data_IF_551248389195
#
_entry.id   IF_551248389195
#
_cell.length_a   1.000
_cell.length_b   1.000
_cell.length_c   1.000
_cell.angle_alpha   90.00
_cell.angle_beta   90.00
_cell.angle_gamma   90.00
#
_symmetry.space_group_name_H-M   'P 1'
#
loop_
_entity.id
_entity.type
_entity.pdbx_description
1 polymer ?
#
# COMPACT_ATOMS: atom_id res chain seq x y z
N UNK A 1 -48.97 -13.24 16.80
CA UNK A 1 -48.71 -12.37 15.95
C UNK A 1 -47.41 -11.85 16.34
N UNK A 2 -46.38 -11.80 15.53
CA UNK A 2 -45.48 -10.90 15.84
C UNK A 2 -45.22 -9.21 15.67
N UNK A 3 -45.66 -8.79 16.66
CA UNK A 3 -45.98 -7.37 16.90
C UNK A 3 -44.57 -6.78 16.29
N UNK A 4 -44.56 -6.18 15.02
CA UNK A 4 -43.12 -5.33 14.58
C UNK A 4 -43.91 -3.64 14.93
N UNK A 5 -42.91 -3.09 15.96
CA UNK A 5 -43.21 -2.21 16.33
C UNK A 5 -42.75 -0.67 15.17
N UNK A 6 -43.13 0.24 15.27
CA UNK A 6 -42.55 1.25 14.14
C UNK A 6 -41.51 1.54 14.64
N UNK A 7 -40.73 1.40 16.07
CA UNK A 7 -39.34 1.30 16.15
C UNK A 7 -38.43 0.24 14.73
N UNK A 8 -38.42 -0.96 14.56
CA UNK A 8 -38.46 -1.73 14.06
C UNK A 8 -38.53 -1.00 11.98
N UNK A 9 -39.85 -0.59 12.13
CA UNK A 9 -40.15 0.26 10.63
C UNK A 9 -39.04 1.24 10.39
N UNK A 10 -38.40 1.98 11.41
CA UNK A 10 -38.01 3.08 11.17
C UNK A 10 -36.10 2.30 11.40
N UNK A 11 -36.38 1.76 11.76
CA UNK A 11 -34.32 1.05 11.41
C UNK A 11 -34.26 0.54 9.87
N UNK A 12 -35.22 -0.34 9.87
CA UNK A 12 -35.64 -0.77 8.20
C UNK A 12 -35.81 -0.18 6.76
N UNK A 13 -35.89 1.57 7.15
CA UNK A 13 -36.06 2.80 6.51
C UNK A 13 -34.49 2.90 6.69
N UNK A 14 -33.52 3.19 7.60
CA UNK A 14 -32.53 3.48 7.77
C UNK A 14 -31.41 3.13 7.34
N UNK A 15 -31.52 1.23 7.25
CA UNK A 15 -30.73 0.79 7.14
C UNK A 15 -29.76 0.02 7.82
N UNK A 16 -30.16 -0.14 9.26
CA UNK A 16 -29.48 -0.42 10.43
C UNK A 16 -30.14 -1.63 10.80
N UNK A 17 -30.50 -2.50 10.02
CA UNK A 17 -31.45 -4.18 10.13
C UNK A 17 -30.40 -5.40 9.61
N UNK A 18 -30.12 -5.83 10.59
CA UNK A 18 -29.27 -7.52 9.77
C UNK A 18 -30.45 -7.64 8.81
N UNK A 19 -29.31 -8.27 7.81
CA UNK A 19 -29.74 -9.29 6.74
C UNK A 19 -31.17 -10.46 6.81
N UNK A 20 -30.93 -10.90 8.00
CA UNK A 20 -31.94 -11.86 8.81
C UNK A 20 -33.40 -11.06 9.16
N UNK A 21 -32.96 -9.88 9.74
CA UNK A 21 -34.18 -9.02 9.92
C UNK A 21 -35.21 -8.56 8.72
N UNK A 22 -33.92 -8.05 8.02
CA UNK A 22 -34.52 -7.11 6.76
C UNK A 22 -35.05 -8.33 5.54
N UNK A 23 -35.05 -9.41 5.53
CA UNK A 23 -36.21 -10.93 5.12
C UNK A 23 -37.25 -11.51 5.65
N UNK A 24 -37.02 -11.05 7.57
CA UNK A 24 -38.25 -11.51 8.22
C UNK A 24 -39.34 -10.43 8.23
N UNK A 25 -38.92 -8.85 7.80
CA UNK A 25 -40.13 -8.12 7.51
C UNK A 25 -40.47 -7.83 5.72
N UNK A 26 -39.35 -8.48 5.33
CA UNK A 26 -40.22 -8.59 3.84
C UNK A 26 -40.67 -9.44 3.79
N UNK A 27 -41.00 -10.86 3.42
CA UNK A 27 -41.72 -11.95 4.17
C UNK A 27 -43.22 -11.46 4.87
N UNK A 28 -42.89 -10.66 6.09
CA UNK A 28 -44.16 -10.33 6.75
C UNK A 28 -44.95 -9.20 5.53
N UNK A 29 -44.19 -8.32 5.15
CA UNK A 29 -44.82 -7.07 4.06
C UNK A 29 -45.81 -7.95 3.36
N UNK A 30 -45.44 -8.83 2.42
CA UNK A 30 -45.84 -9.70 1.51
C UNK A 30 -47.74 -10.24 2.45
N UNK A 31 -47.43 -10.19 3.32
CA UNK A 31 -48.63 -11.16 3.72
C UNK A 31 -49.65 -9.86 4.69
N UNK A 32 -49.09 -8.83 5.51
CA UNK A 32 -49.02 -8.07 6.12
C UNK A 32 -50.05 -6.63 5.51
N UNK A 33 -51.28 -6.26 5.13
CA UNK A 33 -51.57 -5.28 4.51
C UNK A 33 -51.64 -4.10 5.16
N UNK A 34 -51.79 -4.24 6.47
CA UNK A 34 -51.84 -2.85 7.72
C UNK A 34 -50.05 -2.40 8.33
N UNK A 35 -49.17 -3.87 7.84
CA UNK A 35 -47.87 -3.40 7.94
C UNK A 35 -47.39 -2.34 7.05
N UNK A 36 -47.81 -3.18 5.80
CA UNK A 36 -47.36 -2.34 4.49
C UNK A 36 -47.56 -0.66 4.34
N UNK A 37 -49.14 -0.61 5.01
CA UNK A 37 -49.24 0.73 5.13
C UNK A 37 -48.53 1.58 5.99
N UNK A 38 -48.30 1.20 7.09
CA UNK A 38 -47.51 1.82 7.95
C UNK A 38 -46.32 2.24 7.59
N UNK A 39 -45.26 1.44 6.92
CA UNK A 39 -44.50 1.82 5.84
C UNK A 39 -44.34 2.56 5.48
N UNK A 40 -45.08 2.85 4.55
CA UNK A 40 -45.52 3.40 3.13
C UNK A 40 -45.51 4.95 3.94
N UNK A 41 -46.66 5.30 5.03
CA UNK A 41 -46.59 6.25 6.04
C UNK A 41 -45.30 6.97 6.09
N UNK A 42 -44.86 6.18 6.98
CA UNK A 42 -43.32 6.41 7.35
C UNK A 42 -42.47 6.71 6.45
N UNK A 43 -41.98 6.36 5.63
CA UNK A 43 -41.58 6.37 4.39
C UNK A 43 -41.84 7.37 3.50
N UNK A 44 -43.31 8.17 3.38
CA UNK A 44 -43.56 9.51 2.70
C UNK A 44 -43.20 10.61 4.21
N UNK A 45 -43.61 10.39 4.97
CA UNK A 45 -42.91 11.28 6.30
C UNK A 45 -41.29 11.67 6.38
N UNK A 46 -40.33 10.23 5.64
CA UNK A 46 -38.98 10.72 5.61
C UNK A 46 -38.95 11.49 4.89
N UNK A 47 -39.50 11.12 3.34
CA UNK A 47 -39.35 12.26 1.92
C UNK A 47 -39.77 13.43 2.33
N UNK A 48 -40.99 14.03 2.76
CA UNK A 48 -41.29 15.09 3.05
C UNK A 48 -40.18 15.67 4.31
N UNK A 49 -39.32 15.44 4.96
CA UNK A 49 -38.32 15.78 6.14
C UNK A 49 -36.87 16.37 5.21
N UNK A 50 -36.88 14.72 3.97
CA UNK A 50 -35.66 15.25 3.09
C UNK A 50 -35.85 16.55 2.07
N UNK A 51 -36.82 16.86 2.35
CA UNK A 51 -37.13 18.14 1.38
C UNK A 51 -37.03 19.82 2.04
N UNK A 52 -37.06 19.67 3.72
CA UNK A 52 -36.70 20.62 4.20
C UNK A 52 -35.50 21.19 3.91
N UNK A 53 -35.23 22.58 3.61
CA UNK A 53 -34.41 23.29 3.36
C UNK A 53 -33.24 23.13 3.98
N UNK A 54 -31.75 22.32 3.37
CA UNK A 54 -30.33 21.96 4.19
C UNK A 54 -30.06 23.19 4.15
N UNK A 55 -29.50 23.59 5.50
CA UNK A 55 -28.27 24.50 5.59
C UNK A 55 -27.67 24.90 4.79
N UNK A 56 -26.78 26.07 4.50
CA UNK A 56 -25.95 26.08 3.59
C UNK A 56 -24.48 26.18 4.33
N UNK A 57 -23.68 24.62 4.10
CA UNK A 57 -22.24 24.32 3.96
C UNK A 57 -21.95 25.48 3.78
N UNK A 58 -20.51 25.86 4.55
CA UNK A 58 -19.38 26.60 4.22
C UNK A 58 -18.93 26.42 2.70
N UNK A 59 -18.57 27.12 1.82
CA UNK A 59 -17.61 26.84 0.50
C UNK A 59 -16.58 25.73 0.79
N UNK A 60 -16.12 25.82 1.73
CA UNK A 60 -14.96 25.28 1.73
C UNK A 60 -14.72 23.31 2.42
N UNK A 61 -16.02 23.47 2.99
CA UNK A 61 -16.62 22.18 3.58
C UNK A 61 -15.89 20.65 2.97
N UNK A 62 -16.57 20.37 1.93
CA UNK A 62 -15.91 19.29 1.04
C UNK A 62 -13.77 19.33 0.78
N UNK A 63 -13.80 20.82 0.65
CA UNK A 63 -12.63 20.54 0.78
C UNK A 63 -11.91 20.20 2.15
N UNK A 64 -12.30 21.19 3.20
CA UNK A 64 -11.75 20.46 4.47
C UNK A 64 -11.95 18.84 4.92
N UNK A 65 -12.87 18.58 4.28
CA UNK A 65 -13.03 17.28 4.42
C UNK A 65 -12.28 16.17 4.11
N UNK A 66 -12.00 16.70 2.91
CA UNK A 66 -11.22 16.14 1.70
C UNK A 66 -9.59 16.22 1.95
N UNK A 67 -9.35 17.26 2.50
CA UNK A 67 -8.22 17.01 3.04
C UNK A 67 -7.82 16.16 3.77
N UNK A 68 -8.36 16.31 5.34
CA UNK A 68 -8.39 15.35 6.52
C UNK A 68 -8.48 14.07 6.15
N UNK A 69 -9.27 13.05 5.33
CA UNK A 69 -9.07 12.17 4.72
C UNK A 69 -7.86 11.99 4.17
N UNK A 70 -7.81 12.63 2.76
CA UNK A 70 -6.47 12.03 2.05
C UNK A 70 -5.01 12.25 3.09
N UNK A 71 -4.92 13.34 4.12
CA UNK A 71 -4.15 13.22 5.14
C UNK A 71 -3.82 12.03 5.93
N UNK A 72 -4.91 11.67 5.95
CA UNK A 72 -4.83 9.74 6.84
C UNK A 72 -4.26 8.85 6.22
N UNK A 73 -4.87 8.45 4.54
CA UNK A 73 -4.29 7.86 3.79
C UNK A 73 -3.45 7.75 3.31
N UNK A 74 -2.72 8.75 2.88
CA UNK A 74 -1.07 9.35 2.55
C UNK A 74 0.05 8.46 2.82
N UNK A 75 0.71 7.06 2.24
CA UNK A 75 1.54 6.47 2.73
C UNK A 75 2.44 7.67 2.83
N UNK A 76 3.51 7.68 3.80
CA UNK A 76 4.50 8.69 3.90
C UNK A 76 5.55 8.82 2.90
N UNK A 77 5.42 9.32 2.03
CA UNK A 77 6.51 9.41 0.61
C UNK A 77 8.01 9.21 1.00
N UNK A 78 8.40 9.53 2.48
CA UNK A 78 10.20 8.98 2.35
C UNK A 78 10.18 7.62 2.53
N UNK A 79 9.71 7.10 2.90
CA UNK A 79 9.78 4.98 2.78
C UNK A 79 9.56 4.85 1.30
N UNK A 80 9.47 5.35 0.64
CA UNK A 80 9.28 4.84 -0.76
C UNK A 80 10.63 5.33 -1.51
N UNK A 81 11.41 6.79 -0.78
CA UNK A 81 12.58 6.52 -1.40
C UNK A 81 13.50 6.19 -0.61
N UNK A 82 13.34 5.57 0.67
CA UNK A 82 13.88 4.68 1.14
C UNK A 82 14.51 3.13 0.81
N UNK A 83 13.56 2.28 0.21
CA UNK A 83 13.43 1.63 -0.50
C UNK A 83 14.20 1.18 -1.95
N UNK A 84 13.42 2.25 -2.53
CA UNK A 84 13.87 2.16 -4.10
C UNK A 84 15.12 2.52 -3.85
N UNK A 85 16.02 3.22 -2.73
CA UNK A 85 17.36 3.54 -2.98
C UNK A 85 18.16 2.00 -2.54
N UNK A 86 17.75 1.61 -1.75
CA UNK A 86 18.42 -0.14 -1.53
C UNK A 86 17.98 -0.66 -2.72
N UNK A 87 16.69 -1.21 -3.58
CA UNK A 87 16.64 -2.05 -4.59
C UNK A 87 17.67 -1.66 -5.97
N UNK A 88 17.68 -0.06 -6.05
CA UNK A 88 18.72 0.33 -6.98
C UNK A 88 20.46 0.10 -6.72
N UNK A 89 20.63 0.37 -5.35
CA UNK A 89 21.79 0.08 -4.73
C UNK A 89 22.31 -1.63 -5.53
N UNK A 90 21.09 -2.47 -4.92
CA UNK A 90 21.55 -3.77 -5.20
C UNK A 90 21.30 -4.21 -6.68
N UNK A 91 20.46 -3.35 -7.43
CA UNK A 91 20.61 -3.73 -8.99
C UNK A 91 21.69 -3.31 -9.45
N UNK A 92 22.45 -2.18 -9.11
CA UNK A 92 23.89 -1.99 -9.79
C UNK A 92 24.62 -2.78 -9.19
N UNK A 93 24.79 -3.28 -8.19
CA UNK A 93 25.61 -4.41 -7.72
C UNK A 93 25.87 -5.59 -8.70
N UNK A 94 24.35 -6.35 -8.62
CA UNK A 94 24.17 -7.43 -9.78
C UNK A 94 24.44 -7.10 -10.64
N UNK A 95 24.62 -5.93 -11.38
CA UNK A 95 25.20 -5.60 -12.99
C UNK A 95 26.05 -5.35 -12.73
N UNK A 96 27.13 -5.10 -11.53
CA UNK A 96 28.51 -4.95 -12.22
C UNK A 96 28.96 -6.17 -11.68
N UNK A 97 28.60 -7.77 -10.73
CA UNK A 97 29.16 -8.95 -10.92
C UNK A 97 28.64 -9.10 -12.45
N UNK A 98 27.73 -9.10 -12.90
CA UNK A 98 27.30 -9.94 -13.94
C UNK A 98 28.03 -9.71 -15.17
N UNK A 99 28.41 -8.45 -15.06
CA UNK A 99 29.47 -7.70 -16.45
C UNK A 99 30.68 -8.17 -16.19
N UNK A 100 31.10 -8.48 -14.82
CA UNK A 100 32.47 -8.69 -15.09
C UNK A 100 32.77 -10.13 -15.17
N UNK A 101 31.49 -11.09 -14.71
CA UNK A 101 31.91 -12.21 -14.97
C UNK A 101 31.38 -12.87 -17.02
N UNK A 102 30.54 -11.54 -17.41
CA UNK A 102 30.67 -12.08 -18.61
C UNK A 102 32.44 -11.02 -19.50
N UNK A 103 32.82 -9.73 -19.30
CA UNK A 103 34.02 -9.93 -19.68
C UNK A 103 35.12 -10.89 -19.12
N UNK A 104 35.33 -11.37 -18.49
CA UNK A 104 36.46 -13.01 -17.96
C UNK A 104 35.93 -13.81 -18.77
N UNK A 105 34.46 -14.55 -19.24
CA UNK A 105 33.91 -15.42 -20.04
C UNK A 105 34.24 -14.86 -21.24
N UNK A 106 33.79 -13.86 -22.03
CA UNK A 106 34.26 -13.37 -23.37
C UNK A 106 35.61 -13.43 -23.86
N UNK A 107 36.24 -13.03 -22.66
CA UNK A 107 37.94 -12.89 -22.95
C UNK A 107 38.70 -14.08 -23.24
N UNK A 108 37.92 -15.18 -23.10
CA UNK A 108 38.81 -16.45 -22.62
C UNK A 108 38.49 -17.27 -24.22
N UNK A 109 37.66 -16.72 -25.18
CA UNK A 109 37.48 -17.56 -26.20
C UNK A 109 37.61 -16.11 -27.38
N UNK A 110 38.08 -15.38 -27.10
CA UNK A 110 38.85 -14.36 -28.47
C UNK A 110 40.50 -14.08 -28.12
N UNK A 111 41.33 -14.77 -28.55
CA UNK A 111 42.89 -14.59 -28.61
C UNK A 111 42.96 -13.45 -29.81
N UNK A 112 41.84 -12.66 -30.15
CA UNK A 112 42.41 -11.68 -31.32
C UNK A 112 42.08 -10.23 -31.00
N UNK A 113 41.45 -9.82 -29.83
CA UNK A 113 41.05 -8.40 -29.42
C UNK A 113 41.97 -7.80 -28.41
N UNK A 114 43.45 -8.13 -28.34
CA UNK A 114 44.03 -7.47 -27.32
C UNK A 114 44.74 -6.02 -27.33
N UNK A 115 44.08 -5.36 -26.42
CA UNK A 115 45.37 -4.26 -26.02
C UNK A 115 44.37 -2.93 -25.39
N UNK A 116 43.23 -3.09 -26.12
CA UNK A 116 42.63 -1.48 -25.90
C UNK A 116 41.76 -1.47 -24.83
N UNK A 117 40.50 -2.83 -24.41
CA UNK A 117 39.50 -2.54 -23.64
C UNK A 117 40.09 -2.76 -22.55
N UNK A 118 40.77 -4.38 -22.17
CA UNK A 118 41.03 -4.90 -20.95
C UNK A 118 42.14 -3.87 -20.42
N UNK A 119 43.18 -2.94 -21.21
CA UNK A 119 44.03 -1.88 -20.18
C UNK A 119 43.26 -1.03 -19.86
N UNK A 120 42.21 -0.75 -20.28
CA UNK A 120 41.34 0.41 -19.89
C UNK A 120 40.12 -0.17 -18.75
N UNK A 121 39.98 -1.17 -18.70
CA UNK A 121 38.95 -1.99 -17.69
C UNK A 121 39.78 -1.86 -16.79
N UNK A 122 41.13 -2.94 -16.70
CA UNK A 122 41.76 -3.04 -15.60
C UNK A 122 42.75 -1.55 -15.10
N UNK A 123 43.14 -0.74 -15.86
CA UNK A 123 43.43 0.49 -14.94
C UNK A 123 42.69 1.53 -14.36
N UNK A 124 40.89 1.58 -14.94
CA UNK A 124 39.78 2.14 -13.73
C UNK A 124 39.51 0.95 -12.76
N UNK A 125 39.41 -0.12 -13.37
CA UNK A 125 38.85 -1.30 -12.46
C UNK A 125 39.40 -1.21 -11.23
N UNK A 126 40.88 -1.51 -11.06
CA UNK A 126 41.88 -2.01 -10.05
C UNK A 126 42.23 -0.98 -8.97
N UNK A 127 42.14 0.17 -8.90
CA UNK A 127 42.03 1.10 -8.04
C UNK A 127 41.10 1.09 -6.99
N UNK A 128 39.40 0.76 -7.85
CA UNK A 128 38.40 0.28 -7.03
C UNK A 128 38.64 -1.02 -6.39
N UNK A 129 38.69 -1.93 -7.18
CA UNK A 129 38.48 -3.41 -6.66
C UNK A 129 39.90 -3.24 -5.16
N UNK A 130 41.09 -2.57 -5.24
CA UNK A 130 42.12 -2.76 -4.55
C UNK A 130 41.29 -1.68 -3.47
N UNK A 131 40.77 -0.98 -3.26
CA UNK A 131 40.11 0.26 -2.41
C UNK A 131 38.58 -1.03 -1.85
N UNK A 132 37.89 -1.86 -2.72
CA UNK A 132 36.81 -2.83 -1.51
C UNK A 132 38.42 -3.60 -1.20
N UNK A 133 39.17 -4.16 -1.84
CA UNK A 133 39.89 -5.27 -0.76
C UNK A 133 40.20 -5.12 0.12
N UNK A 134 40.63 -3.77 0.31
CA UNK A 134 41.24 -3.35 1.64
C UNK A 134 40.27 -2.20 2.77
N UNK A 135 38.78 -2.49 2.05
CA UNK A 135 37.54 -2.36 2.82
C UNK A 135 37.45 -3.34 3.44
N UNK A 136 37.19 -5.10 2.87
CA UNK A 136 36.63 -5.95 2.99
C UNK A 136 37.76 -6.53 3.81
N UNK A 137 39.23 -6.43 3.87
CA UNK A 137 40.34 -7.30 4.48
C UNK A 137 40.29 -6.67 6.41
N UNK A 138 40.62 -8.49 6.35
CA UNK A 138 40.62 -8.06 8.03
C UNK A 138 39.44 -8.28 8.96
N UNK A 139 39.88 -7.05 10.21
CA UNK A 139 38.32 -6.57 11.25
C UNK A 139 37.27 -5.86 10.49
N UNK A 140 37.79 -5.05 9.36
CA UNK A 140 36.55 -4.54 8.88
C UNK A 140 35.48 -5.21 8.01
N UNK A 141 35.82 -6.44 7.88
CA UNK A 141 34.58 -7.45 7.10
C UNK A 141 33.35 -7.38 8.37
N UNK A 142 33.93 -7.57 9.42
CA UNK A 142 32.88 -8.34 10.57
C UNK A 142 32.05 -6.65 11.16
N UNK A 143 32.63 -5.82 10.86
CA UNK A 143 32.18 -4.07 11.04
C UNK A 143 30.99 -4.08 10.14
N UNK A 144 31.79 -3.95 8.52
CA UNK A 144 30.91 -3.75 7.64
C UNK A 144 29.65 -4.88 7.38
N UNK A 145 29.45 -5.73 8.15
CA UNK A 145 28.62 -7.02 7.79
C UNK A 145 27.94 -6.94 8.67
N UNK A 146 28.12 -5.68 10.08
CA UNK A 146 27.28 -5.61 11.26
C UNK A 146 26.47 -4.48 11.16
N UNK A 147 27.10 -3.32 10.51
CA UNK A 147 26.46 -2.02 9.95
C UNK A 147 25.31 -2.92 8.61
N UNK A 148 25.49 -3.53 7.69
CA UNK A 148 24.85 -4.25 6.70
C UNK A 148 23.70 -4.70 7.12
N UNK A 149 24.20 -5.60 8.13
CA UNK A 149 22.52 -6.22 8.91
C UNK A 149 21.48 -5.92 9.60
N UNK A 150 22.30 -4.40 10.01
CA UNK A 150 21.46 -3.44 10.76
C UNK A 150 20.58 -2.64 9.90
N UNK A 151 21.34 -2.36 8.60
CA UNK A 151 20.40 -1.70 7.83
C UNK A 151 19.25 -2.44 6.77
N UNK A 152 19.79 -3.85 6.61
CA UNK A 152 19.15 -4.47 6.04
C UNK A 152 17.52 -5.69 7.30
N UNK A 153 17.86 -4.99 8.29
CA UNK A 153 16.65 -5.30 9.28
C UNK A 153 15.81 -4.16 9.23
N UNK A 154 16.34 -3.20 9.36
CA UNK A 154 15.45 -1.74 8.99
C UNK A 154 14.66 -1.91 7.65
N UNK A 155 15.20 -2.16 6.82
CA UNK A 155 14.94 -2.01 5.49
C UNK A 155 13.57 -3.17 5.31
N UNK A 156 13.83 -4.55 6.44
CA UNK A 156 13.33 -5.80 6.35
C UNK A 156 11.59 -5.29 6.93
N UNK A 157 12.26 -4.45 8.44
CA UNK A 157 10.82 -3.87 9.06
C UNK A 157 10.23 -2.67 8.32
N UNK A 158 10.39 -2.26 7.70
CA UNK A 158 9.71 -0.76 6.71
C UNK A 158 9.17 -1.93 5.71
N UNK A 159 9.78 -2.79 4.58
CA UNK A 159 8.75 -3.60 3.79
C UNK A 159 7.70 -4.11 4.54
N UNK A 160 7.93 -4.75 5.30
CA UNK A 160 7.07 -5.53 6.09
C UNK A 160 5.91 -4.52 6.65
N UNK A 161 6.06 -3.93 7.37
CA UNK A 161 5.28 -2.63 7.59
C UNK A 161 4.50 -2.13 6.46
N UNK A 162 5.16 -1.82 5.03
CA UNK A 162 4.28 -1.50 3.83
C UNK A 162 2.98 -2.06 3.41
N UNK A 163 3.82 -3.56 3.71
CA UNK A 163 3.02 -4.59 2.84
C UNK A 163 1.91 -4.76 3.66
N UNK A 164 1.92 -5.21 5.42
CA UNK A 164 0.52 -4.95 6.41
C UNK A 164 -0.31 -3.98 5.43
N UNK A 165 -0.01 -2.99 5.67
CA UNK A 165 -0.96 -1.56 4.70
C UNK A 165 -1.40 -1.90 3.63
N UNK A 166 -0.54 -2.44 3.14
CA UNK A 166 -1.47 -2.94 1.23
C UNK A 166 -2.59 -3.92 1.56
N UNK A 167 -2.75 -5.09 2.42
CA UNK A 167 -3.31 -5.76 2.41
C UNK A 167 -4.48 -5.01 3.16
N UNK A 168 -4.41 -4.52 3.90
CA UNK A 168 -5.74 -3.20 4.69
C UNK A 168 -6.62 -2.38 3.95
N UNK A 169 -5.91 -2.59 3.34
CA UNK A 169 -6.64 -1.69 2.16
C UNK A 169 -7.28 -2.40 0.65
N UNK A 170 -7.39 -3.11 0.88
CA UNK A 170 -7.46 -4.14 -0.52
C UNK A 170 -9.23 -5.13 0.26
N UNK A 171 -8.59 -5.19 1.79
CA UNK A 171 -10.13 -5.73 2.17
C UNK A 171 -11.35 -4.58 2.56
N UNK A 172 -11.07 -2.96 2.33
CA UNK A 172 -12.25 -2.49 2.54
C UNK A 172 -12.25 -1.78 1.51
#
# INVERSE_FOLDING_TARGET
>A
MKYISDEILNKYIDGELSTEEINNINELLLTDTDLKKRLSALKRVNIELKKIREDELPAAFTQRVMQRITKKYKVPKEQKIFITFIISFFAVLCVSILGYIVVNIAGEVSDTVSSGAEKTVNNYSQPLIQSLVNTFSGLNISVFGSILSIVLLISGYFFFEMSKQSKTKLSS
#
